data_IF_945543518257
#
_entry.id   IF_945543518257
#
_cell.length_a   1.000
_cell.length_b   1.000
_cell.length_c   1.000
_cell.angle_alpha   90.00
_cell.angle_beta   90.00
_cell.angle_gamma   90.00
#
_symmetry.space_group_name_H-M   'P 1'
#
loop_
_entity.id
_entity.type
_entity.pdbx_description
1 polymer ?
#
# COMPACT_ATOMS: atom_id res chain seq x y z
N UNK A 1 25.35 -0.70 10.00
CA UNK A 1 24.77 -1.71 10.09
C UNK A 1 23.77 -1.45 9.41
N UNK A 2 23.24 -2.21 7.98
CA UNK A 2 22.22 -1.53 7.77
C UNK A 2 21.17 -2.36 7.98
N UNK A 3 19.98 -2.00 8.23
CA UNK A 3 18.88 -2.24 8.75
C UNK A 3 17.57 -2.07 7.95
N UNK A 4 17.40 -3.40 7.36
CA UNK A 4 16.30 -3.89 6.61
C UNK A 4 15.10 -3.06 7.05
N UNK A 5 14.21 -1.57 6.77
CA UNK A 5 12.95 -1.26 7.12
C UNK A 5 11.66 -2.22 6.76
N UNK A 6 10.90 -2.52 7.60
CA UNK A 6 9.57 -3.69 7.76
C UNK A 6 8.85 -3.30 6.25
N UNK A 7 8.78 -2.22 5.69
CA UNK A 7 7.68 -2.12 4.72
C UNK A 7 9.08 -2.95 3.41
N UNK A 8 9.96 -3.06 3.07
CA UNK A 8 10.98 -3.66 2.54
C UNK A 8 10.63 -5.04 2.85
N UNK A 9 10.54 -5.88 3.78
CA UNK A 9 10.71 -7.01 4.01
C UNK A 9 9.01 -7.67 3.35
N UNK A 10 7.72 -6.83 3.79
CA UNK A 10 7.13 -6.73 3.41
C UNK A 10 7.13 -6.71 1.69
N UNK A 11 7.51 -5.97 1.27
CA UNK A 11 7.40 -5.95 -0.71
C UNK A 11 8.39 -7.36 -0.90
N UNK A 12 9.43 -7.37 -0.58
CA UNK A 12 10.29 -8.72 -1.08
C UNK A 12 9.05 -10.14 -1.15
N UNK A 13 8.59 -10.39 0.10
CA UNK A 13 7.43 -11.68 0.51
C UNK A 13 6.29 -11.27 -0.53
N UNK A 14 5.98 -10.01 -1.05
CA UNK A 14 4.73 -10.02 -1.87
C UNK A 14 5.61 -10.05 -3.18
N UNK A 15 6.38 -10.21 -3.78
CA UNK A 15 7.04 -10.19 -5.12
C UNK A 15 7.41 -11.82 -5.26
N UNK A 16 6.38 -11.85 -6.58
CA UNK A 16 6.85 -13.51 -6.44
C UNK A 16 7.93 -14.37 -6.87
N UNK A 17 9.05 -13.71 -7.20
CA UNK A 17 10.39 -14.19 -7.36
C UNK A 17 11.25 -14.00 -6.26
N UNK A 18 11.01 -13.30 -5.12
CA UNK A 18 11.37 -13.06 -3.92
C UNK A 18 11.16 -13.72 -2.38
N UNK A 19 9.72 -14.02 -2.91
CA UNK A 19 8.80 -14.50 -2.01
C UNK A 19 9.38 -15.51 -0.79
N UNK A 20 10.65 -16.31 -0.99
CA UNK A 20 11.14 -17.24 -0.48
C UNK A 20 12.09 -17.01 0.20
N UNK A 21 12.71 -15.60 0.28
CA UNK A 21 13.94 -15.10 0.74
C UNK A 21 14.96 -15.81 1.14
N UNK A 22 15.58 -16.17 0.19
CA UNK A 22 16.82 -17.47 0.25
C UNK A 22 17.80 -17.19 0.61
N UNK A 23 18.31 -15.71 0.94
CA UNK A 23 19.60 -15.29 1.76
C UNK A 23 18.84 -14.88 2.78
N UNK A 24 17.78 -14.63 3.28
CA UNK A 24 17.48 -14.23 4.92
C UNK A 24 17.70 -15.83 6.09
N UNK A 25 18.01 -15.03 6.95
CA UNK A 25 18.33 -16.08 8.38
C UNK A 25 16.81 -16.75 8.29
N UNK A 26 16.41 -17.95 9.28
CA UNK A 26 15.07 -18.55 9.61
C UNK A 26 14.52 -17.30 10.45
N UNK A 27 15.23 -16.67 11.50
CA UNK A 27 14.73 -15.18 12.60
C UNK A 27 13.96 -14.27 11.43
N UNK A 28 14.99 -13.86 10.30
CA UNK A 28 14.16 -12.34 10.13
C UNK A 28 13.41 -13.00 8.56
N UNK A 29 12.87 -14.30 8.14
CA UNK A 29 11.95 -14.57 7.55
C UNK A 29 10.67 -14.94 8.19
N UNK A 30 10.62 -15.71 9.88
CA UNK A 30 10.13 -15.42 10.46
C UNK A 30 9.13 -14.20 10.84
N UNK A 31 9.82 -13.28 11.30
CA UNK A 31 10.09 -11.77 11.24
C UNK A 31 8.97 -10.99 10.16
N UNK A 32 9.45 -11.20 9.12
CA UNK A 32 8.70 -10.96 7.78
C UNK A 32 7.49 -11.57 7.93
N UNK A 33 7.29 -12.59 7.78
CA UNK A 33 6.24 -13.58 8.05
C UNK A 33 5.11 -13.03 8.94
N UNK A 34 5.74 -12.31 10.06
CA UNK A 34 4.73 -12.02 11.29
C UNK A 34 4.30 -10.39 10.57
N UNK A 35 5.11 -9.42 10.08
CA UNK A 35 4.55 -8.49 9.80
C UNK A 35 3.61 -8.27 8.65
N UNK A 36 4.01 -9.54 7.32
CA UNK A 36 2.48 -9.91 6.52
C UNK A 36 1.50 -10.09 7.57
N UNK A 37 1.46 -11.16 8.34
CA UNK A 37 -0.10 -11.66 8.37
C UNK A 37 -0.52 -10.31 9.51
N UNK A 38 0.05 -9.79 10.34
CA UNK A 38 -0.48 -8.47 11.13
C UNK A 38 -1.03 -7.43 9.88
N UNK A 39 -0.11 -7.37 8.69
CA UNK A 39 -1.01 -6.45 7.79
C UNK A 39 -2.29 -6.80 7.36
N UNK A 40 -1.97 -7.61 6.86
CA UNK A 40 -3.35 -8.50 6.24
C UNK A 40 -4.75 -8.97 7.23
N UNK A 41 -4.39 -8.98 8.78
CA UNK A 41 -5.43 -9.00 9.52
C UNK A 41 -5.72 -7.76 9.81
N UNK A 42 -5.18 -6.60 9.83
CA UNK A 42 -5.43 -5.50 10.10
C UNK A 42 -6.46 -5.22 9.04
N UNK A 43 -5.77 -5.15 7.78
CA UNK A 43 -6.76 -4.62 6.33
C UNK A 43 -8.23 -5.51 6.58
N UNK A 44 -8.32 -7.14 7.17
CA UNK A 44 -9.14 -7.55 7.32
C UNK A 44 -10.11 -6.61 8.11
N UNK A 45 -9.82 -6.38 9.36
CA UNK A 45 -10.10 -6.16 10.72
C UNK A 45 -10.93 -4.27 9.99
N UNK A 46 -10.48 -3.71 9.34
CA UNK A 46 -10.44 -2.49 8.58
C UNK A 46 -12.08 -2.50 7.50
N UNK A 47 -11.95 -3.44 6.86
CA UNK A 47 -13.12 -3.68 6.03
C UNK A 47 -14.16 -4.44 6.34
N UNK A 48 -14.14 -4.96 8.14
CA UNK A 48 -15.30 -4.95 8.49
C UNK A 48 -16.12 -3.83 9.30
N UNK A 49 -15.12 -2.95 9.80
CA UNK A 49 -15.72 -1.63 10.16
C UNK A 49 -16.67 -0.72 9.28
N UNK A 50 -16.40 -0.85 7.96
CA UNK A 50 -16.79 -0.58 6.52
C UNK A 50 -18.12 -1.00 6.25
N UNK A 51 -17.90 -2.20 6.51
CA UNK A 51 -19.52 -2.57 6.31
C UNK A 51 -20.16 -2.64 7.02
N UNK A 52 -20.01 -2.05 8.17
CA UNK A 52 -20.77 -1.88 9.61
C UNK A 52 -21.71 -0.31 9.73
N UNK A 53 -21.53 0.42 8.56
CA UNK A 53 -21.39 2.10 8.40
C UNK A 53 -22.42 2.25 7.05
N UNK A 54 -22.72 1.46 6.24
CA UNK A 54 -24.04 1.72 5.23
C UNK A 54 -25.22 1.75 6.02
N UNK A 55 -25.64 2.63 7.18
CA UNK A 55 -27.38 2.99 6.90
C UNK A 55 -27.07 4.61 7.57
N UNK A 56 -26.85 5.54 6.92
CA UNK A 56 -27.62 6.87 7.01
C UNK A 56 -26.95 8.01 5.55
N UNK A 57 -27.91 8.17 4.58
CA UNK A 57 -28.29 8.81 3.45
C UNK A 57 -28.01 10.45 4.46
N UNK A 58 -28.00 11.78 3.19
CA UNK A 58 -26.76 12.31 3.01
C UNK A 58 -26.87 13.79 3.69
N UNK A 59 -26.13 14.92 3.75
CA UNK A 59 -26.09 16.55 3.95
C UNK A 59 -25.71 16.36 5.27
N UNK A 60 -24.27 17.29 5.54
CA UNK A 60 -23.99 18.46 5.78
C UNK A 60 -22.59 18.83 5.58
N UNK A 61 -22.21 19.78 4.64
CA UNK A 61 -20.91 19.84 4.81
C UNK A 61 -20.42 21.48 6.37
N UNK A 62 -20.08 21.03 7.28
CA UNK A 62 -19.31 21.92 8.26
C UNK A 62 -18.14 22.22 7.48
N UNK A 63 -18.03 23.28 7.94
CA UNK A 63 -16.62 24.23 7.71
C UNK A 63 -15.83 24.07 9.00
N UNK A 64 -15.21 23.92 9.70
CA UNK A 64 -14.11 24.10 10.79
C UNK A 64 -12.87 23.87 10.52
N UNK A 65 -11.72 24.61 11.22
CA UNK A 65 -10.23 24.84 11.08
C UNK A 65 -9.38 23.78 11.20
N UNK A 66 -8.58 23.43 10.76
CA UNK A 66 -7.55 22.56 11.58
C UNK A 66 -6.95 22.33 12.93
N UNK A 67 -7.38 21.16 13.74
CA UNK A 67 -6.29 21.07 14.67
C UNK A 67 -4.99 21.49 14.76
N UNK A 68 -4.69 22.11 15.81
CA UNK A 68 -2.88 22.33 15.50
C UNK A 68 -2.03 21.30 15.98
N UNK A 69 -0.82 21.07 15.01
CA UNK A 69 -0.29 19.29 15.01
C UNK A 69 0.15 19.14 16.40
N UNK A 70 -0.22 18.13 16.73
CA UNK A 70 0.67 17.47 17.81
C UNK A 70 1.89 16.79 16.86
N UNK A 71 3.06 16.86 17.23
CA UNK A 71 3.81 15.49 15.83
C UNK A 71 4.49 14.56 16.96
N UNK A 72 3.66 13.60 16.79
CA UNK A 72 3.49 12.54 17.49
C UNK A 72 4.74 11.22 16.64
N UNK A 73 5.62 11.19 17.39
CA UNK A 73 6.39 10.61 16.78
C UNK A 73 6.48 8.94 16.04
N UNK A 74 6.24 8.39 15.04
CA UNK A 74 5.98 6.98 14.07
C UNK A 74 6.62 5.81 15.00
N UNK A 75 7.40 6.09 15.80
CA UNK A 75 8.62 4.99 16.20
C UNK A 75 7.77 4.15 17.41
N UNK A 76 6.50 4.65 18.19
CA UNK A 76 6.42 4.37 18.92
C UNK A 76 4.69 3.43 19.43
N UNK A 77 4.54 3.03 18.18
CA UNK A 77 3.79 2.00 18.25
C UNK A 77 3.50 0.52 18.17
N UNK A 78 5.15 -0.03 18.67
CA UNK A 78 5.96 -0.85 18.89
C UNK A 78 6.63 -1.57 19.94
N UNK A 79 5.88 -1.40 20.99
CA UNK A 79 6.29 -2.41 22.48
C UNK A 79 5.58 -2.68 23.16
N UNK A 80 4.83 -3.91 23.08
CA UNK A 80 4.02 -4.77 24.28
C UNK A 80 4.13 -6.35 23.82
N UNK A 81 5.21 -6.92 24.43
CA UNK A 81 4.37 -8.55 24.72
C UNK A 81 3.61 -8.65 26.18
N UNK A 82 2.81 -9.51 25.76
CA UNK A 82 2.13 -9.77 27.19
C UNK A 82 0.86 -9.15 27.46
N UNK A 83 -0.47 -9.50 27.28
CA UNK A 83 -1.23 -10.51 28.09
C UNK A 83 -2.84 -10.63 27.60
N UNK A 84 -3.18 -11.95 28.18
CA UNK A 84 -4.30 -12.47 27.90
C UNK A 84 -5.86 -11.80 27.74
N UNK A 85 -6.34 -11.82 26.66
CA UNK A 85 -8.05 -11.16 26.79
C UNK A 85 -8.25 -11.50 25.21
N UNK A 86 -8.34 -12.35 24.15
CA UNK A 86 -8.76 -12.62 22.76
C UNK A 86 -9.95 -12.99 22.73
N UNK A 87 -10.76 -11.58 22.36
CA UNK A 87 -12.30 -11.94 21.84
C UNK A 87 -12.35 -12.94 20.28
N UNK A 88 -13.85 -14.18 20.94
CA UNK A 88 -13.13 -15.16 19.83
C UNK A 88 -13.38 -14.42 18.55
N UNK A 89 -14.00 -13.40 17.76
CA UNK A 89 -13.85 -12.66 16.56
C UNK A 89 -12.05 -12.32 15.85
N UNK A 90 -11.45 -12.25 16.90
CA UNK A 90 -10.12 -12.12 16.27
C UNK A 90 -9.28 -13.10 16.12
N UNK A 91 -9.50 -13.91 16.90
CA UNK A 91 -8.84 -15.34 16.79
C UNK A 91 -9.00 -15.63 15.37
N UNK A 92 -10.47 -15.92 15.00
CA UNK A 92 -10.62 -16.23 13.22
C UNK A 92 -10.06 -15.53 12.42
N UNK A 93 -9.76 -13.92 12.42
CA UNK A 93 -9.16 -13.09 11.17
C UNK A 93 -7.56 -13.65 11.72
N UNK A 94 -6.95 -13.43 12.20
CA UNK A 94 -5.46 -13.99 12.38
C UNK A 94 -5.06 -15.39 11.98
N UNK A 95 -6.03 -16.41 12.40
CA UNK A 95 -6.29 -17.24 11.67
C UNK A 95 -6.31 -17.60 9.84
N UNK A 96 -7.11 -16.71 9.64
CA UNK A 96 -7.64 -16.49 8.19
C UNK A 96 -6.20 -15.87 7.31
N UNK A 97 -6.01 -14.60 7.57
CA UNK A 97 -4.43 -14.17 7.45
C UNK A 97 -3.59 -15.13 7.66
N UNK A 98 -2.96 -16.02 8.19
CA UNK A 98 -1.99 -16.99 8.41
C UNK A 98 -2.39 -17.96 7.01
N UNK A 99 -3.24 -18.68 7.13
CA UNK A 99 -3.85 -19.44 6.01
C UNK A 99 -3.62 -18.98 4.20
N UNK A 100 -4.03 -17.49 4.40
CA UNK A 100 -3.98 -17.12 3.10
C UNK A 100 -2.63 -17.07 2.58
N UNK A 101 -1.44 -16.32 3.28
CA UNK A 101 -0.05 -16.09 3.26
C UNK A 101 0.75 -17.47 3.43
N UNK A 102 0.36 -18.75 4.41
CA UNK A 102 0.83 -20.01 3.40
C UNK A 102 -0.01 -20.55 2.52
N UNK A 103 -0.89 -20.33 2.05
CA UNK A 103 -1.45 -20.58 0.49
C UNK A 103 -0.37 -20.06 -0.38
N UNK A 104 -0.19 -18.77 -0.49
CA UNK A 104 0.83 -17.94 -1.39
C UNK A 104 2.21 -18.54 -1.44
N UNK A 105 2.83 -18.90 0.05
CA UNK A 105 4.15 -19.62 -0.29
C UNK A 105 4.39 -20.87 -1.05
N UNK A 106 3.36 -21.88 -0.63
CA UNK A 106 2.68 -23.14 -1.88
C UNK A 106 2.40 -23.02 -2.95
N UNK A 107 1.99 -21.81 -3.54
CA UNK A 107 1.53 -21.95 -4.70
C UNK A 107 2.90 -22.46 -5.90
N UNK A 108 3.14 -22.97 -6.36
CA UNK A 108 3.39 -23.15 -8.07
C UNK A 108 3.83 -21.92 -9.08
N UNK A 109 4.30 -21.30 -8.95
CA UNK A 109 4.78 -20.35 -9.95
C UNK A 109 5.34 -20.85 -10.94
N UNK A 110 5.91 -21.50 -11.44
CA UNK A 110 6.63 -22.51 -12.74
C UNK A 110 5.69 -22.09 -13.84
N UNK A 111 4.26 -22.06 -13.42
CA UNK A 111 3.43 -22.15 -15.27
C UNK A 111 2.90 -21.08 -14.75
N UNK A 112 2.56 -19.83 -14.42
CA UNK A 112 2.16 -18.56 -14.31
C UNK A 112 3.13 -18.06 -15.89
N UNK A 113 1.90 -17.32 -16.59
CA UNK A 113 2.98 -17.10 -17.75
C UNK A 113 2.92 -15.50 -17.92
N UNK A 114 2.36 -14.52 -17.06
CA UNK A 114 2.07 -13.05 -16.15
C UNK A 114 3.18 -13.23 -15.70
N UNK A 115 4.55 -14.32 -15.05
CA UNK A 115 6.09 -14.10 -14.65
C UNK A 115 7.12 -14.20 -15.71
N UNK A 116 6.92 -15.07 -16.87
CA UNK A 116 7.44 -15.51 -17.65
C UNK A 116 7.76 -14.86 -18.77
N UNK A 117 7.10 -13.69 -19.34
CA UNK A 117 6.75 -12.65 -20.20
C UNK A 117 7.43 -12.00 -19.85
N UNK A 118 8.70 -10.77 -20.53
CA UNK A 118 9.46 -10.25 -21.28
C UNK A 118 9.54 -8.69 -20.07
N UNK A 119 8.02 -8.48 -19.60
CA UNK A 119 7.21 -7.56 -19.08
C UNK A 119 6.76 -8.09 -17.48
N UNK A 120 8.35 -8.54 -16.85
CA UNK A 120 7.96 -9.12 -15.68
C UNK A 120 7.66 -8.17 -14.42
N UNK A 121 6.20 -8.43 -14.60
CA UNK A 121 5.23 -7.14 -14.00
C UNK A 121 4.53 -8.17 -13.08
N UNK A 122 4.93 -7.60 -11.18
CA UNK A 122 4.39 -8.48 -10.43
C UNK A 122 2.99 -8.63 -10.32
N UNK A 123 2.29 -7.49 -10.30
CA UNK A 123 0.72 -6.41 -10.40
C UNK A 123 0.32 -7.69 -11.26
N UNK A 124 0.72 -7.92 -12.35
CA UNK A 124 -0.52 -9.02 -13.00
C UNK A 124 -0.57 -10.36 -12.64
N UNK A 125 0.29 -10.94 -11.89
CA UNK A 125 -0.05 -11.87 -11.58
C UNK A 125 -0.43 -11.97 -10.25
N UNK A 126 -0.56 -10.71 -9.16
CA UNK A 126 -1.35 -9.97 -8.02
C UNK A 126 -3.13 -9.96 -8.70
N UNK A 127 -3.08 -9.35 -10.20
CA UNK A 127 -4.36 -9.13 -10.57
C UNK A 127 -4.93 -10.67 -11.34
N UNK A 128 -4.26 -11.83 -11.39
CA UNK A 128 -5.00 -13.25 -11.97
C UNK A 128 -5.61 -13.77 -10.68
N UNK A 129 -4.67 -13.86 -9.45
CA UNK A 129 -4.29 -14.15 -8.20
C UNK A 129 -5.68 -13.51 -7.25
N UNK A 130 -6.31 -12.37 -7.71
CA UNK A 130 -6.99 -11.74 -6.56
C UNK A 130 -8.23 -12.34 -6.53
N UNK A 131 -8.52 -13.30 -7.21
CA UNK A 131 -9.21 -14.31 -6.72
C UNK A 131 -10.25 -15.44 -5.34
N UNK A 132 -8.08 -15.75 -5.46
CA UNK A 132 -7.58 -16.61 -4.49
C UNK A 132 -7.38 -16.27 -3.46
N UNK A 133 -6.50 -14.96 -3.24
CA UNK A 133 -5.92 -14.24 -2.62
C UNK A 133 -6.32 -12.77 -2.42
N UNK A 134 -7.34 -12.55 -2.10
CA UNK A 134 -8.04 -11.54 -1.95
C UNK A 134 -7.42 -10.37 -1.09
N UNK A 135 -7.07 -10.48 0.15
CA UNK A 135 -6.85 -9.40 1.26
C UNK A 135 -5.38 -9.58 0.98
N UNK A 136 -4.24 -10.43 0.52
CA UNK A 136 -2.93 -10.25 -0.15
C UNK A 136 -2.58 -9.28 -1.34
N UNK A 137 -3.87 -9.49 -2.06
CA UNK A 137 -3.88 -8.35 -3.44
C UNK A 137 -3.91 -6.88 -2.91
N UNK A 138 -5.17 -7.11 -1.77
CA UNK A 138 -4.98 -5.65 -1.33
C UNK A 138 -3.81 -5.03 -1.03
N UNK A 139 -3.28 -5.99 -0.14
CA UNK A 139 -2.07 -4.94 0.39
C UNK A 139 -0.77 -4.92 -0.45
N UNK A 140 -0.92 -5.94 -2.02
CA UNK A 140 0.11 -5.33 -2.70
C UNK A 140 -0.33 -4.22 -3.20
N UNK A 141 -1.64 -4.04 -3.58
CA UNK A 141 -2.20 -2.60 -4.29
C UNK A 141 -1.65 -1.24 -3.17
N UNK A 142 -1.64 -2.03 -1.93
CA UNK A 142 -1.34 -0.90 -1.05
C UNK A 142 0.36 -0.93 -0.77
N UNK A 143 1.17 -1.48 -1.10
CA UNK A 143 2.76 -1.68 -1.00
C UNK A 143 3.03 -1.21 -2.06
N UNK A 144 2.99 -1.72 -3.51
CA UNK A 144 3.58 -1.50 -4.78
C UNK A 144 2.63 -0.29 -5.18
N UNK A 145 2.05 0.45 -4.48
CA UNK A 145 1.54 1.84 -5.14
C UNK A 145 3.06 2.86 -4.66
N UNK A 146 3.81 2.48 -3.40
CA UNK A 146 4.61 3.34 -3.39
C UNK A 146 5.85 3.47 -3.81
N UNK A 147 5.72 4.75 -4.32
CA UNK A 147 7.18 5.10 -5.36
C UNK A 147 8.13 4.66 -4.57
N UNK A 148 9.22 4.08 -5.36
CA UNK A 148 10.73 3.96 -4.97
C UNK A 148 11.49 4.97 -4.58
N UNK A 149 10.89 6.12 -5.33
CA UNK A 149 11.42 7.53 -5.74
C UNK A 149 10.97 8.51 -5.64
N UNK A 150 11.17 10.12 -5.17
CA UNK A 150 10.96 11.06 -4.97
C UNK A 150 10.85 11.41 -6.65
N UNK A 151 11.24 10.97 -7.29
CA UNK A 151 11.20 11.34 -9.00
C UNK A 151 10.14 12.44 -9.52
N UNK A 152 9.10 11.13 -9.16
CA UNK A 152 7.96 11.42 -10.01
C UNK A 152 7.30 12.84 -9.43
N UNK A 153 7.85 13.05 -8.14
CA UNK A 153 6.81 14.49 -7.20
C UNK A 153 7.97 15.32 -8.20
N UNK A 154 9.25 15.01 -7.87
CA UNK A 154 10.74 15.88 -8.86
C UNK A 154 9.77 16.49 -10.21
N UNK A 155 9.80 15.71 -10.87
CA UNK A 155 9.06 15.76 -12.26
C UNK A 155 8.09 16.82 -12.20
N UNK A 156 7.60 16.83 -11.21
CA UNK A 156 5.50 17.72 -10.77
C UNK A 156 6.38 18.96 -10.93
N UNK A 157 7.42 19.32 -9.64
CA UNK A 157 7.67 20.37 -9.27
C UNK A 157 8.73 21.17 -10.42
N UNK A 158 9.77 20.56 -10.77
CA UNK A 158 9.91 21.07 -11.95
C UNK A 158 9.10 21.78 -13.18
N UNK A 159 8.00 20.84 -13.46
CA UNK A 159 6.84 21.26 -14.90
C UNK A 159 5.89 22.80 -13.73
N UNK A 160 5.81 23.27 -12.08
CA UNK A 160 5.65 23.45 -11.56
C UNK A 160 6.81 25.04 -11.71
N UNK A 161 7.56 25.18 -11.27
CA UNK A 161 8.75 25.64 -11.58
C UNK A 161 8.45 26.50 -12.91
N UNK A 162 7.83 25.92 -14.30
CA UNK A 162 7.82 26.39 -15.36
C UNK A 162 6.89 27.60 -15.61
N UNK A 163 5.33 26.82 -14.82
CA UNK A 163 3.77 27.52 -14.65
C UNK A 163 3.95 28.35 -14.03
N UNK A 164 5.03 28.46 -12.97
CA UNK A 164 5.48 30.04 -11.68
C UNK A 164 6.63 30.46 -12.30
N UNK A 165 6.67 30.79 -13.33
CA UNK A 165 7.51 31.46 -13.99
C UNK A 165 8.12 32.94 -13.74
N UNK A 166 8.56 34.16 -13.94
CA UNK A 166 9.19 35.43 -13.63
C UNK A 166 8.07 36.20 -13.83
N UNK A 167 7.79 35.80 -15.13
CA UNK A 167 7.05 36.19 -16.10
C UNK A 167 5.22 35.89 -15.67
N UNK A 168 4.78 35.47 -14.87
CA UNK A 168 3.45 34.89 -14.56
C UNK A 168 3.42 35.02 -13.05
N UNK A 169 3.37 36.46 -12.26
CA UNK A 169 3.61 36.42 -10.84
C UNK A 169 2.34 36.63 -10.82
N UNK A 170 0.95 36.85 -11.25
CA UNK A 170 0.03 37.15 -10.94
C UNK A 170 -1.35 35.77 -11.31
N UNK A 171 -0.74 34.75 -11.22
CA UNK A 171 -1.85 33.62 -11.36
C UNK A 171 -2.22 33.10 -10.15
N UNK A 172 -3.60 32.93 -9.68
CA UNK A 172 -3.99 32.63 -8.51
C UNK A 172 -3.35 31.08 -8.05
N UNK A 173 -2.89 30.86 -6.71
CA UNK A 173 -2.43 29.85 -6.71
C UNK A 173 -3.84 28.44 -6.82
N UNK A 174 -5.05 28.57 -6.74
CA UNK A 174 -5.95 27.55 -7.50
C UNK A 174 -5.67 27.16 -9.01
N UNK A 175 -5.74 28.00 -9.34
CA UNK A 175 -5.32 27.65 -10.84
C UNK A 175 -3.95 27.44 -11.37
N UNK A 176 -2.85 27.54 -10.34
CA UNK A 176 -1.73 26.57 -10.64
C UNK A 176 -1.86 25.26 -10.48
N UNK A 177 -2.62 25.01 -9.03
CA UNK A 177 -2.96 23.73 -8.94
C UNK A 177 -3.75 23.03 -10.09
N UNK A 178 -4.63 23.48 -10.51
CA UNK A 178 -5.16 23.07 -11.55
C UNK A 178 -4.36 22.53 -12.79
N UNK A 179 -3.55 23.89 -13.30
CA UNK A 179 -2.56 23.03 -14.23
C UNK A 179 -2.08 21.83 -14.21
N UNK A 180 -1.20 22.26 -13.31
CA UNK A 180 -0.23 21.13 -12.42
C UNK A 180 -1.63 19.54 -12.50
N UNK A 181 -2.38 19.53 -12.24
CA UNK A 181 -3.34 18.29 -11.83
C UNK A 181 -3.58 18.20 -13.29
N UNK A 182 -4.21 19.32 -13.86
CA UNK A 182 -4.50 18.39 -15.47
C UNK A 182 -2.99 17.99 -16.35
N UNK A 183 -1.99 18.50 -16.37
CA UNK A 183 -0.94 18.45 -17.01
C UNK A 183 0.07 16.44 -16.34
N UNK A 184 -0.59 16.34 -15.07
CA UNK A 184 -0.08 14.80 -14.51
C UNK A 184 -0.96 14.37 -15.01
N UNK A 185 -2.25 14.00 -14.94
CA UNK A 185 -3.17 13.62 -15.57
C UNK A 185 -3.53 12.96 -16.97
N UNK A 186 -3.07 13.87 -17.98
CA UNK A 186 -3.22 14.50 -19.11
C UNK A 186 -3.13 13.06 -20.39
N UNK A 187 -1.94 12.23 -19.56
CA UNK A 187 -1.37 11.05 -20.39
C UNK A 187 -2.01 9.96 -19.81
N UNK A 188 -2.60 10.01 -18.68
CA UNK A 188 -3.79 8.79 -18.43
C UNK A 188 -5.15 8.98 -18.89
N UNK A 189 -5.65 9.94 -19.11
CA UNK A 189 -6.84 10.30 -19.84
C UNK A 189 -6.59 10.11 -21.58
N UNK A 190 -5.83 10.71 -21.76
CA UNK A 190 -5.80 9.93 -24.01
C UNK A 190 -5.42 8.51 -23.98
N UNK A 191 -4.89 7.86 -22.84
CA UNK A 191 -4.78 6.56 -23.23
C UNK A 191 -6.37 5.76 -23.64
N UNK A 192 -7.32 6.10 -22.70
CA UNK A 192 -8.72 5.23 -22.94
C UNK A 192 -9.88 6.16 -23.65
N UNK A 193 -9.74 6.96 -24.47
CA UNK A 193 -10.12 7.80 -25.55
C UNK A 193 -9.73 7.08 -27.03
#
# INVERSE_FOLDING_TARGET
MFSLHDLHWIAAILNPHTRMLKHATDVERAHAYCLVRARVAKLMKMAQIDNNEEVLSPATISLTPPPHKNLQSYTTQFHDDADLGETSSNMTIAKRARRELEIYLQLNLTNCKCLNDDINNPLLFWKEQEHVLLNMSRLVKQIFSIPASSAAVERGFSAAGIVVSQRRTNINPSTVNDIILIRSTAAYLKTHT
#
